data_IF_697012761214
#
_entry.id   IF_697012761214
#
_cell.length_a   1.000
_cell.length_b   1.000
_cell.length_c   1.000
_cell.angle_alpha   90.00
_cell.angle_beta   90.00
_cell.angle_gamma   90.00
#
_symmetry.space_group_name_H-M   'P 1'
#
loop_
_entity.id
_entity.type
_entity.pdbx_description
1 polymer ?
#
# COMPACT_ATOMS: atom_id res chain seq x y z
N UNK A 1 8.57 4.66 -10.69
CA UNK A 1 7.83 4.72 -10.01
C UNK A 1 8.36 5.99 -8.83
N UNK A 2 8.16 7.75 -8.86
CA UNK A 2 8.76 8.52 -8.05
C UNK A 2 7.81 8.91 -6.91
N UNK A 3 8.56 9.02 -5.68
CA UNK A 3 7.75 8.88 -4.20
C UNK A 3 7.96 10.39 -4.40
N UNK A 4 6.70 10.84 -4.20
CA UNK A 4 6.06 12.64 -3.35
C UNK A 4 4.92 12.09 -2.69
N UNK A 5 4.46 11.29 -1.72
CA UNK A 5 3.75 10.88 -0.87
C UNK A 5 4.02 11.01 0.51
N UNK A 6 4.99 10.64 0.68
CA UNK A 6 5.57 9.99 2.33
C UNK A 6 5.54 11.09 2.64
N UNK A 7 5.07 11.12 3.92
CA UNK A 7 4.78 12.80 5.09
C UNK A 7 6.16 12.70 5.68
N UNK A 8 7.05 11.79 6.03
CA UNK A 8 8.07 11.71 6.63
C UNK A 8 9.69 11.04 6.47
N UNK A 9 9.38 11.41 4.94
CA UNK A 9 10.58 10.91 4.13
C UNK A 9 11.78 12.08 4.34
N UNK A 10 13.03 11.64 4.80
CA UNK A 10 14.60 12.28 4.50
C UNK A 10 15.39 11.02 3.82
N UNK A 11 15.95 11.58 2.49
CA UNK A 11 16.81 11.75 1.37
C UNK A 11 18.33 12.26 1.27
N UNK A 12 19.27 11.62 2.16
CA UNK A 12 20.70 12.20 2.38
C UNK A 12 20.43 13.74 2.78
N UNK A 13 19.98 13.72 4.35
CA UNK A 13 19.54 14.23 5.19
C UNK A 13 18.82 15.87 4.64
N UNK A 14 17.99 15.86 3.00
CA UNK A 14 17.08 16.70 2.85
C UNK A 14 15.78 15.53 2.93
N UNK A 15 14.60 16.59 3.11
CA UNK A 15 13.19 16.60 3.12
C UNK A 15 13.23 16.43 1.50
N UNK A 16 11.88 15.21 1.68
CA UNK A 16 11.49 14.62 0.55
C UNK A 16 10.42 14.03 0.75
N UNK A 17 9.71 13.21 -0.60
CA UNK A 17 8.45 12.32 -0.47
C UNK A 17 7.28 14.13 -0.56
N UNK A 18 6.25 14.11 0.65
CA UNK A 18 5.36 14.94 -0.20
C UNK A 18 5.89 15.89 0.67
N UNK A 19 7.19 16.48 0.51
CA UNK A 19 7.55 17.79 0.95
C UNK A 19 7.81 18.75 -0.07
N UNK A 20 8.11 18.02 -1.21
CA UNK A 20 8.52 18.67 -2.69
C UNK A 20 7.40 18.74 -3.15
N UNK A 21 6.00 18.92 -2.57
CA UNK A 21 4.41 19.07 -2.93
C UNK A 21 4.44 21.17 -2.49
N UNK A 22 5.21 21.56 -1.60
CA UNK A 22 5.72 22.75 -1.68
C UNK A 22 6.35 23.79 -2.75
N UNK A 23 7.02 23.12 -3.66
CA UNK A 23 7.97 23.76 -4.98
C UNK A 23 7.30 22.90 -5.97
N UNK A 24 6.24 23.59 -6.77
CA UNK A 24 6.00 22.81 -8.24
C UNK A 24 6.46 22.81 -9.14
N UNK A 25 7.72 24.00 -8.65
CA UNK A 25 8.72 24.29 -10.16
C UNK A 25 9.97 22.81 -10.05
N UNK A 26 10.58 23.07 -8.80
CA UNK A 26 11.21 21.67 -8.63
C UNK A 26 10.40 20.06 -8.62
N UNK A 27 9.38 20.28 -8.45
CA UNK A 27 8.50 19.27 -8.97
C UNK A 27 8.58 19.13 -10.57
N UNK A 28 8.58 19.77 -11.27
CA UNK A 28 8.69 19.73 -12.94
C UNK A 28 9.83 19.76 -12.93
N UNK A 29 11.32 20.46 -12.77
CA UNK A 29 12.15 19.93 -12.82
C UNK A 29 13.23 18.24 -12.39
N UNK A 30 12.47 17.86 -11.47
CA UNK A 30 12.58 16.46 -11.00
C UNK A 30 12.15 15.31 -12.04
N UNK A 31 10.53 15.71 -12.53
CA UNK A 31 9.90 15.07 -13.39
C UNK A 31 10.61 14.83 -14.40
N UNK A 32 11.07 16.12 -15.22
CA UNK A 32 11.29 16.21 -16.80
C UNK A 32 12.65 15.50 -16.28
N UNK A 33 13.77 15.75 -16.04
CA UNK A 33 15.07 15.17 -15.65
C UNK A 33 15.20 13.30 -15.72
N UNK A 34 14.02 12.84 -14.38
CA UNK A 34 13.90 11.21 -14.18
C UNK A 34 13.15 11.05 -15.91
N UNK A 35 12.35 11.73 -16.60
CA UNK A 35 11.45 11.05 -17.73
C UNK A 35 12.84 11.11 -19.05
N UNK A 36 13.35 12.25 -18.88
CA UNK A 36 14.28 12.19 -20.06
C UNK A 36 15.61 11.22 -19.87
N UNK A 37 15.52 10.44 -18.56
CA UNK A 37 16.91 9.74 -18.59
C UNK A 37 16.49 8.24 -18.54
N UNK A 38 15.79 7.85 -18.72
CA UNK A 38 15.28 6.49 -18.78
C UNK A 38 14.33 6.31 -20.16
N UNK A 39 14.04 5.27 -20.84
CA UNK A 39 13.43 4.49 -21.80
C UNK A 39 11.79 3.89 -20.98
N UNK A 40 12.36 3.73 -19.88
CA UNK A 40 10.67 2.85 -19.38
C UNK A 40 9.93 3.84 -18.70
N UNK A 41 8.82 3.36 -19.01
CA UNK A 41 7.80 4.29 -18.54
C UNK A 41 7.73 4.94 -16.67
N UNK A 42 7.50 6.53 -16.52
CA UNK A 42 7.76 7.01 -15.17
C UNK A 42 6.58 7.35 -14.70
N UNK A 43 6.35 6.26 -13.47
CA UNK A 43 5.03 7.21 -12.99
C UNK A 43 5.64 7.61 -11.52
N UNK A 44 4.18 8.14 -10.82
CA UNK A 44 4.60 9.12 -9.90
C UNK A 44 3.38 8.83 -8.66
N UNK A 45 3.75 9.06 -7.41
CA UNK A 45 2.73 8.81 -6.31
C UNK A 45 2.97 9.88 -5.44
N UNK A 46 1.41 10.76 -5.31
CA UNK A 46 1.29 11.97 -4.63
C UNK A 46 0.79 11.71 -3.29
N UNK A 47 0.10 13.18 -2.42
CA UNK A 47 -1.11 13.48 -1.80
C UNK A 47 -1.26 14.04 -2.26
N UNK A 48 -2.51 14.93 -1.38
CA UNK A 48 -2.93 16.60 -2.24
C UNK A 48 -2.33 16.83 -2.25
N UNK A 49 -1.71 17.50 -1.38
CA UNK A 49 -0.69 18.73 -1.19
C UNK A 49 0.35 18.42 0.26
N UNK A 50 0.36 19.41 0.66
CA UNK A 50 1.44 19.97 1.99
C UNK A 50 0.49 19.77 3.15
N UNK A 51 -0.38 20.58 3.26
CA UNK A 51 -1.71 20.73 3.96
C UNK A 51 -2.88 21.27 3.79
N UNK A 52 -4.45 20.72 4.35
CA UNK A 52 -5.55 21.43 4.08
C UNK A 52 -5.64 22.33 3.08
N UNK A 53 -4.66 23.44 3.84
CA UNK A 53 -4.93 25.03 3.15
C UNK A 53 -4.14 25.12 1.80
N UNK A 54 -2.82 24.15 1.44
CA UNK A 54 -2.11 24.37 0.30
C UNK A 54 -2.46 23.12 -0.42
N UNK A 55 -3.62 22.54 -0.67
CA UNK A 55 -3.96 21.50 -2.01
C UNK A 55 -3.55 22.04 -3.24
N UNK A 56 -2.36 21.29 -3.53
CA UNK A 56 -2.19 21.75 -5.04
C UNK A 56 -1.97 20.14 -6.13
N UNK A 57 -2.61 19.42 -5.62
CA UNK A 57 -2.61 18.15 -6.19
C UNK A 57 -3.09 17.82 -7.97
N UNK A 58 -4.31 18.63 -8.51
CA UNK A 58 -4.48 18.82 -9.98
C UNK A 58 -2.94 19.85 -10.26
N UNK A 59 -2.84 20.81 -9.81
CA UNK A 59 -1.53 21.77 -10.34
C UNK A 59 -0.24 20.56 -10.44
N UNK A 60 0.37 19.70 -9.84
CA UNK A 60 1.34 18.46 -9.58
C UNK A 60 0.89 17.63 -10.73
N UNK A 61 -0.32 17.19 -10.82
CA UNK A 61 -0.87 16.20 -11.87
C UNK A 61 -0.76 16.92 -13.11
N UNK A 62 -1.06 18.15 -13.44
CA UNK A 62 -0.95 18.96 -14.81
C UNK A 62 0.81 18.87 -15.45
N UNK A 63 1.48 19.05 -14.20
CA UNK A 63 3.03 19.01 -14.48
C UNK A 63 3.76 17.93 -14.90
N UNK A 64 2.70 17.00 -14.17
CA UNK A 64 2.81 15.48 -13.84
C UNK A 64 3.32 15.18 -15.42
N UNK A 65 1.76 15.06 -16.10
CA UNK A 65 1.45 15.08 -17.87
C UNK A 65 2.37 15.72 -18.51
N UNK A 66 2.79 16.71 -17.94
CA UNK A 66 3.04 17.71 -19.15
C UNK A 66 5.01 17.13 -19.20
N UNK A 67 5.28 16.81 -18.05
CA UNK A 67 6.90 16.26 -17.72
C UNK A 67 6.97 14.61 -18.65
N UNK A 68 5.76 13.88 -19.30
CA UNK A 68 5.57 13.19 -19.46
C UNK A 68 5.74 11.76 -18.67
N UNK A 69 5.40 12.11 -17.54
CA UNK A 69 4.83 10.95 -16.60
C UNK A 69 3.39 9.96 -16.90
N UNK A 70 3.44 9.12 -17.11
CA UNK A 70 2.55 7.68 -17.38
C UNK A 70 1.60 7.61 -16.98
N UNK A 71 1.62 7.16 -15.36
CA UNK A 71 0.15 7.19 -14.66
C UNK A 71 0.49 7.54 -13.15
N UNK A 72 -0.26 8.67 -12.39
CA UNK A 72 0.02 9.03 -11.37
C UNK A 72 -0.76 8.55 -10.38
N UNK A 73 -0.53 8.04 -8.81
CA UNK A 73 -1.48 7.89 -7.43
C UNK A 73 -1.26 8.58 -6.72
N UNK A 74 -2.83 8.70 -6.58
CA UNK A 74 -3.01 10.10 -5.56
C UNK A 74 -3.51 9.65 -4.11
N UNK A 75 -2.93 9.87 -2.96
CA UNK A 75 -3.51 9.38 -1.95
C UNK A 75 -4.30 10.38 -1.58
N UNK A 76 -5.51 10.72 -0.98
CA UNK A 76 -6.47 11.05 -0.78
C UNK A 76 -6.48 12.14 0.62
N UNK A 77 -5.39 12.17 1.10
CA UNK A 77 -4.59 12.94 2.08
C UNK A 77 -3.77 13.71 2.07
N UNK A 78 -3.47 15.08 2.52
CA UNK A 78 -2.25 15.82 2.50
C UNK A 78 -1.16 15.64 3.15
N UNK A 79 -0.14 16.21 3.63
CA UNK A 79 0.94 15.79 4.16
C UNK A 79 0.72 15.45 5.74
N UNK A 80 0.46 16.64 5.78
CA UNK A 80 0.01 17.08 7.26
C UNK A 80 -1.09 16.15 8.29
N UNK A 81 -1.77 15.49 7.23
CA UNK A 81 -2.75 14.39 7.90
C UNK A 81 -1.97 12.83 8.70
N UNK A 82 -1.04 12.97 8.11
CA UNK A 82 -0.14 11.84 7.99
C UNK A 82 -1.52 10.02 7.82
N UNK A 83 -1.66 9.39 8.85
CA UNK A 83 -2.64 8.37 8.65
C UNK A 83 -3.79 8.91 8.99
N UNK A 84 -3.59 9.80 9.80
CA UNK A 84 -5.44 11.03 10.37
C UNK A 84 -6.15 11.48 9.69
N UNK A 85 -7.23 11.13 10.06
CA UNK A 85 -9.01 11.95 9.09
C UNK A 85 -8.97 11.45 8.24
N UNK A 86 -10.09 11.57 7.33
CA UNK A 86 -10.96 10.52 6.32
C UNK A 86 -9.95 10.66 5.24
N UNK A 87 -10.56 9.63 4.05
CA UNK A 87 -9.49 10.35 2.59
C UNK A 87 -10.45 11.05 1.88
N UNK A 88 -10.27 11.95 1.16
CA UNK A 88 -10.72 12.77 0.36
C UNK A 88 -11.30 12.17 -1.16
N UNK A 89 -11.94 11.53 -1.40
CA UNK A 89 -12.13 11.09 -2.59
C UNK A 89 -12.61 12.12 -3.65
N UNK A 90 -13.68 13.39 -3.19
CA UNK A 90 -13.77 14.32 -4.18
C UNK A 90 -12.46 15.01 -4.66
N UNK A 91 -11.52 15.11 -3.61
CA UNK A 91 -10.21 15.73 -3.81
C UNK A 91 -9.88 15.29 -4.95
N UNK A 92 -9.78 13.40 -4.87
CA UNK A 92 -8.76 12.76 -6.08
C UNK A 92 -9.68 13.11 -7.61
N UNK A 93 -11.44 13.00 -7.45
CA UNK A 93 -11.79 13.48 -8.25
C UNK A 93 -11.52 14.62 -9.67
N UNK A 94 -11.53 15.73 -8.54
CA UNK A 94 -10.91 16.86 -9.22
C UNK A 94 -9.09 16.70 -9.98
N UNK A 95 -8.53 15.75 -9.63
CA UNK A 95 -7.10 15.28 -9.85
C UNK A 95 -7.19 14.73 -11.40
N UNK A 96 -8.16 13.66 -11.06
CA UNK A 96 -9.03 12.61 -12.37
C UNK A 96 -9.41 13.63 -13.83
N UNK A 97 -10.50 14.32 -13.19
CA UNK A 97 -11.28 15.77 -14.34
C UNK A 97 -9.98 16.45 -14.72
N UNK A 98 -8.59 17.02 -13.87
CA UNK A 98 -7.54 17.93 -14.02
C UNK A 98 -6.30 17.58 -15.27
N UNK A 99 -6.48 16.01 -15.84
CA UNK A 99 -5.12 15.26 -16.91
C UNK A 99 -5.85 14.05 -17.26
N UNK A 100 -5.03 13.73 -18.72
CA UNK A 100 -5.74 12.93 -19.56
C UNK A 100 -4.89 11.05 -19.45
N UNK A 101 -3.84 11.38 -18.48
CA UNK A 101 -3.24 10.06 -18.20
C UNK A 101 -4.03 9.60 -17.19
N UNK A 102 -3.72 8.46 -17.10
CA UNK A 102 -4.11 7.34 -15.84
C UNK A 102 -4.29 8.08 -14.42
N UNK A 103 -5.25 8.26 -13.52
CA UNK A 103 -5.28 8.61 -12.22
C UNK A 103 -4.82 6.86 -11.39
N UNK A 104 -4.94 6.74 -10.26
CA UNK A 104 -5.00 5.55 -9.31
C UNK A 104 -5.40 6.30 -8.05
N UNK A 105 -6.62 5.58 -7.62
CA UNK A 105 -7.15 6.19 -6.50
C UNK A 105 -6.51 5.36 -5.22
N UNK A 106 -6.41 6.16 -4.44
CA UNK A 106 -5.58 5.52 -2.89
C UNK A 106 -5.66 6.34 -1.85
N UNK A 107 -5.92 5.24 -0.75
CA UNK A 107 -5.86 5.67 0.73
C UNK A 107 -7.57 5.00 1.36
N UNK A 108 -7.17 3.47 2.51
CA UNK A 108 -8.15 3.19 3.03
C UNK A 108 -9.40 2.41 2.48
N UNK A 109 -8.84 1.79 1.19
CA UNK A 109 -9.32 0.89 0.62
C UNK A 109 -9.24 -0.63 1.21
N UNK A 110 -10.20 -1.14 1.90
CA UNK A 110 -9.88 -2.28 2.89
C UNK A 110 -10.85 -3.20 2.19
N UNK A 111 -11.88 -3.13 0.64
CA UNK A 111 -12.82 -4.08 0.74
C UNK A 111 -13.17 -4.03 -1.03
N UNK A 112 -13.89 -4.98 -1.62
CA UNK A 112 -13.81 -5.08 -2.89
C UNK A 112 -14.97 -4.05 -3.56
N UNK A 113 -16.12 -3.67 -1.98
CA UNK A 113 -17.25 -3.06 -2.48
C UNK A 113 -16.55 -1.70 -2.47
N UNK A 114 -15.64 -0.88 -1.44
CA UNK A 114 -15.30 -0.05 -1.60
C UNK A 114 -14.50 0.32 -2.23
N UNK A 115 -13.74 -0.59 -3.13
CA UNK A 115 -12.89 -0.31 -4.44
C UNK A 115 -13.65 -0.10 -5.47
N UNK A 116 -14.80 -0.89 -5.61
CA UNK A 116 -15.53 -0.12 -6.71
C UNK A 116 -16.98 1.40 -6.17
N UNK A 117 -17.13 1.36 -5.02
CA UNK A 117 -17.64 2.75 -4.31
C UNK A 117 -16.67 4.23 -5.11
N UNK A 118 -15.00 3.41 -4.53
CA UNK A 118 -13.97 5.09 -4.92
C UNK A 118 -13.49 5.19 -6.57
N UNK A 119 -14.06 3.86 -7.02
CA UNK A 119 -14.05 4.02 -8.53
C UNK A 119 -14.96 5.13 -9.59
N UNK A 120 -16.05 4.57 -9.13
CA UNK A 120 -17.47 5.28 -8.98
C UNK A 120 -17.57 6.72 -8.60
N UNK A 121 -17.31 6.86 -7.51
CA UNK A 121 -16.75 8.55 -7.27
C UNK A 121 -15.86 9.30 -7.82
N UNK A 122 -14.66 8.68 -8.04
CA UNK A 122 -14.01 9.21 -8.49
C UNK A 122 -13.37 9.72 -9.71
N UNK A 123 -13.93 8.57 -10.80
CA UNK A 123 -13.96 8.54 -11.77
C UNK A 123 -12.34 7.75 -12.44
N UNK A 124 -11.99 7.06 -11.45
CA UNK A 124 -10.12 6.90 -11.30
C UNK A 124 -10.04 5.40 -12.08
N UNK A 125 -8.77 5.26 -12.74
CA UNK A 125 -8.88 4.00 -13.98
C UNK A 125 -8.31 2.88 -12.95
N UNK A 126 -7.75 3.15 -11.79
CA UNK A 126 -7.82 2.07 -10.84
C UNK A 126 -7.64 2.07 -9.63
N UNK A 127 -7.25 1.46 -8.06
CA UNK A 127 -7.80 1.66 -6.75
C UNK A 127 -6.09 0.64 -6.83
N UNK A 128 -5.06 1.20 -5.64
CA UNK A 128 -4.51 1.35 -4.90
C UNK A 128 -4.37 0.55 -3.45
N UNK A 129 -3.92 -0.48 -3.22
CA UNK A 129 -4.50 -1.17 -1.67
C UNK A 129 -3.21 -1.20 -1.00
N UNK A 130 -3.10 -0.30 0.12
CA UNK A 130 -1.73 -1.00 1.32
C UNK A 130 -2.31 -1.44 2.33
N UNK A 131 -2.35 -1.30 3.57
CA UNK A 131 -2.42 -1.14 4.80
C UNK A 131 -3.25 -2.66 5.13
N UNK A 132 -4.75 -2.18 4.11
CA UNK A 132 -5.47 -3.89 4.06
C UNK A 132 -4.66 -4.93 3.65
N UNK A 133 -3.56 -5.30 2.89
CA UNK A 133 -3.63 -6.27 1.99
C UNK A 133 -2.37 -6.82 3.74
N UNK A 134 -1.53 -6.36 4.70
CA UNK A 134 -1.29 -6.80 5.38
C UNK A 134 -1.75 -8.06 6.18
N UNK A 135 -1.47 -9.33 6.11
CA UNK A 135 -2.38 -10.29 6.57
C UNK A 135 -3.66 -10.89 5.71
N UNK A 136 -3.69 -10.17 4.85
CA UNK A 136 -4.56 -10.47 3.66
C UNK A 136 -4.37 -10.25 2.60
N UNK A 137 -3.12 -10.65 1.63
CA UNK A 137 -2.88 -10.59 0.65
C UNK A 137 -3.52 -10.98 -0.54
N UNK A 138 -4.69 -11.67 -0.07
CA UNK A 138 -5.28 -12.23 -1.26
C UNK A 138 -6.64 -11.32 -1.58
N UNK A 139 -6.71 -10.17 -0.72
CA UNK A 139 -7.66 -8.89 -1.03
C UNK A 139 -7.07 -8.49 -2.61
N UNK A 140 -6.23 -8.36 -2.78
CA UNK A 140 -5.74 -7.72 -4.29
C UNK A 140 -6.73 -8.67 -5.21
N UNK A 141 -6.41 -9.88 -5.22
CA UNK A 141 -7.21 -11.08 -5.81
C UNK A 141 -8.66 -10.81 -5.96
N UNK A 142 -9.51 -10.76 -4.51
CA UNK A 142 -11.01 -9.96 -4.60
C UNK A 142 -11.15 -9.27 -5.29
N UNK A 143 -10.56 -8.06 -5.04
CA UNK A 143 -11.21 -7.00 -5.37
C UNK A 143 -11.23 -6.85 -6.80
N UNK A 144 -9.99 -7.31 -7.57
CA UNK A 144 -9.90 -7.49 -8.68
C UNK A 144 -11.09 -8.79 -9.66
N UNK A 145 -11.58 -9.16 -8.93
CA UNK A 145 -12.00 -10.39 -9.40
C UNK A 145 -13.78 -9.93 -9.35
N UNK A 146 -14.07 -9.44 -8.09
CA UNK A 146 -15.65 -8.11 -7.93
C UNK A 146 -15.57 -7.19 -8.78
N UNK A 147 -14.40 -6.56 -9.13
CA UNK A 147 -14.30 -5.20 -10.09
C UNK A 147 -14.96 -6.17 -11.61
N UNK A 148 -14.36 -6.97 -12.02
CA UNK A 148 -14.15 -7.72 -13.42
C UNK A 148 -15.81 -8.60 -13.69
N UNK A 149 -16.31 -8.86 -12.71
CA UNK A 149 -17.51 -9.68 -12.56
C UNK A 149 -18.75 -9.34 -11.64
N UNK A 150 -18.48 -8.66 -11.03
CA UNK A 150 -19.57 -7.78 -9.72
C UNK A 150 -19.89 -9.09 -8.66
N UNK A 151 -19.16 -10.43 -8.85
CA UNK A 151 -19.31 -11.64 -7.58
C UNK A 151 -18.17 -11.08 -6.30
N UNK A 152 -18.24 -11.58 -5.45
CA UNK A 152 -18.26 -11.83 -4.75
C UNK A 152 -16.76 -12.84 -4.53
N UNK A 153 -16.05 -12.80 -4.64
CA UNK A 153 -14.96 -14.17 -4.30
C UNK A 153 -15.04 -14.50 -2.99
N UNK A 154 -15.00 -15.85 -2.75
CA UNK A 154 -15.37 -17.27 -1.42
C UNK A 154 -13.31 -16.56 -1.36
N UNK A 155 -13.23 -15.98 0.31
CA UNK A 155 -12.63 -15.99 1.18
C UNK A 155 -11.55 -17.55 1.18
N UNK A 156 -9.94 -17.56 1.31
CA UNK A 156 -9.50 -18.31 1.74
C UNK A 156 -10.17 -19.05 2.83
N UNK A 157 -9.76 -20.25 2.43
CA UNK A 157 -10.44 -21.33 4.06
C UNK A 157 -9.02 -21.15 5.17
N UNK A 158 -9.15 -21.51 6.17
CA UNK A 158 -8.12 -21.24 7.20
C UNK A 158 -6.69 -21.87 7.21
N UNK A 159 -7.32 -23.40 6.13
CA UNK A 159 -5.71 -24.47 5.73
C UNK A 159 -5.33 -23.86 4.96
N UNK A 160 -6.08 -23.02 4.13
CA UNK A 160 -5.54 -22.11 3.00
C UNK A 160 -4.31 -20.72 3.20
N UNK A 161 -5.00 -20.48 4.53
CA UNK A 161 -4.33 -18.94 5.21
C UNK A 161 -3.12 -19.23 5.79
N UNK A 162 -3.15 -20.83 6.53
CA UNK A 162 -2.18 -21.51 7.13
C UNK A 162 -0.86 -22.08 6.55
N UNK A 163 -1.66 -22.45 5.55
CA UNK A 163 -0.47 -22.99 4.30
C UNK A 163 0.32 -21.33 3.35
N UNK A 164 -0.27 -20.76 3.24
CA UNK A 164 0.25 -19.09 2.43
C UNK A 164 1.04 -18.69 3.47
N UNK A 165 0.84 -18.68 4.84
CA UNK A 165 1.48 -18.50 5.99
C UNK A 165 2.92 -19.04 6.50
N UNK A 166 2.97 -20.58 6.00
CA UNK A 166 3.80 -21.03 5.99
C UNK A 166 5.39 -21.00 5.43
N UNK A 167 4.43 -20.78 3.83
CA UNK A 167 5.28 -20.58 2.56
C UNK A 167 5.71 -19.77 3.03
N UNK A 168 5.14 -18.22 3.24
CA UNK A 168 5.52 -16.99 3.32
C UNK A 168 6.64 -16.64 4.37
N UNK A 169 6.61 -17.62 5.41
CA UNK A 169 7.42 -17.45 6.68
C UNK A 169 9.25 -18.10 5.74
N UNK A 170 8.70 -19.66 4.88
CA UNK A 170 10.20 -20.02 4.87
C UNK A 170 10.99 -19.43 3.55
N UNK A 171 9.89 -18.49 2.81
CA UNK A 171 10.08 -17.63 1.40
C UNK A 171 10.96 -16.37 2.15
N UNK A 172 11.09 -15.87 3.40
CA UNK A 172 11.79 -14.84 4.09
C UNK A 172 12.46 -15.16 4.21
N UNK A 173 13.21 -16.16 4.76
CA UNK A 173 14.31 -17.19 5.35
C UNK A 173 15.23 -17.24 4.06
N UNK A 174 14.95 -17.96 2.67
CA UNK A 174 15.44 -18.19 1.91
C UNK A 174 16.02 -16.69 0.89
N UNK A 175 15.18 -15.56 1.53
CA UNK A 175 15.71 -14.48 0.60
C UNK A 175 16.57 -13.24 1.13
N UNK A 176 16.18 -13.86 2.57
CA UNK A 176 16.86 -12.74 3.74
C UNK A 176 18.31 -13.47 4.62
N UNK A 177 18.26 -14.99 4.45
CA UNK A 177 19.00 -15.81 5.04
C UNK A 177 18.22 -16.21 6.60
N UNK A 178 18.56 -17.45 6.96
CA UNK A 178 18.45 -17.64 8.39
C UNK A 178 17.72 -16.74 9.40
N UNK A 179 18.55 -15.97 10.10
CA UNK A 179 18.79 -14.40 10.76
C UNK A 179 17.90 -13.54 10.84
N UNK A 180 17.96 -12.97 9.19
CA UNK A 180 17.08 -11.66 8.93
C UNK A 180 15.61 -12.35 8.94
N UNK A 181 14.98 -13.90 7.82
CA UNK A 181 14.79 -14.37 7.62
C UNK A 181 13.16 -14.24 8.67
N UNK A 182 13.80 -14.99 10.37
CA UNK A 182 12.92 -15.06 11.22
C UNK A 182 12.77 -14.01 11.68
N UNK A 183 13.71 -12.91 11.45
CA UNK A 183 13.58 -11.66 12.43
C UNK A 183 11.96 -10.90 11.35
N UNK A 184 12.12 -10.96 10.09
CA UNK A 184 11.53 -10.21 9.16
C UNK A 184 9.61 -10.94 9.57
N UNK A 185 9.61 -12.11 9.50
CA UNK A 185 8.86 -13.14 9.40
C UNK A 185 7.76 -12.69 10.95
N UNK A 186 8.25 -12.26 11.80
CA UNK A 186 7.85 -11.85 13.00
C UNK A 186 6.84 -10.36 12.83
N UNK A 187 6.81 -9.51 11.87
CA UNK A 187 6.10 -8.64 11.47
C UNK A 187 4.65 -9.22 10.59
N UNK A 188 4.77 -9.48 9.51
CA UNK A 188 4.14 -10.31 8.72
C UNK A 188 3.29 -11.24 9.25
N UNK A 189 4.09 -12.41 10.02
CA UNK A 189 2.92 -13.16 11.24
C UNK A 189 1.87 -12.31 12.27
N UNK A 190 2.26 -11.41 12.65
CA UNK A 190 1.69 -10.58 13.61
C UNK A 190 0.41 -9.90 12.67
N UNK A 191 0.69 -9.57 10.95
CA UNK A 191 -0.27 -9.20 10.36
C UNK A 191 -1.35 -10.18 9.97
N UNK A 192 -0.63 -11.34 9.77
CA UNK A 192 -1.82 -12.45 9.51
C UNK A 192 -2.21 -12.58 10.65
N UNK A 193 -2.04 -13.08 12.16
CA UNK A 193 -2.78 -13.20 12.93
C UNK A 193 -3.45 -12.31 14.33
N UNK A 194 -3.29 -10.83 13.66
CA UNK A 194 -3.72 -9.91 14.01
C UNK A 194 -5.39 -10.27 14.64
N UNK A 195 -5.13 -9.91 15.96
CA UNK A 195 -6.84 -10.05 16.75
C UNK A 195 -7.43 -11.47 16.74
N UNK A 196 -6.55 -12.38 16.42
CA UNK A 196 -6.90 -14.03 16.20
C UNK A 196 -6.47 -14.92 17.56
N UNK A 197 -4.74 -14.05 17.71
CA UNK A 197 -3.70 -14.88 18.72
C UNK A 197 -3.68 -14.11 19.69
N UNK A 198 -3.57 -14.80 21.20
CA UNK A 198 -3.23 -14.08 22.59
C UNK A 198 -2.10 -12.91 22.50
N UNK A 199 -1.96 -12.44 22.80
CA UNK A 199 -0.67 -11.35 23.27
C UNK A 199 0.94 -12.38 23.81
N UNK A 200 0.38 -13.00 24.92
CA UNK A 200 1.40 -14.28 25.60
C UNK A 200 1.86 -15.25 23.60
N UNK A 201 0.82 -15.59 23.31
CA UNK A 201 1.13 -16.26 22.02
C UNK A 201 2.59 -15.38 20.70
N UNK A 202 1.89 -14.17 20.42
CA UNK A 202 2.56 -13.19 19.69
C UNK A 202 4.05 -13.06 20.99
N UNK A 203 3.83 -12.88 21.77
CA UNK A 203 5.28 -12.30 23.05
C UNK A 203 6.66 -13.75 22.57
N UNK A 204 5.74 -14.87 22.61
CA UNK A 204 6.49 -16.13 22.50
C UNK A 204 6.95 -16.52 21.25
N UNK A 205 5.88 -16.12 19.63
CA UNK A 205 6.22 -16.14 18.66
C UNK A 205 7.65 -15.29 18.66
N UNK A 206 7.71 -13.98 19.19
CA UNK A 206 8.82 -12.81 18.51
C UNK A 206 9.78 -13.43 19.21
N UNK A 207 10.19 -14.31 20.18
CA UNK A 207 11.19 -15.06 20.92
C UNK A 207 12.03 -16.05 20.23
N UNK A 208 11.13 -16.79 19.04
CA UNK A 208 11.74 -17.69 18.26
C UNK A 208 13.20 -17.30 17.24
N UNK A 209 14.21 -17.74 17.14
CA UNK A 209 14.99 -17.79 16.74
C UNK A 209 15.08 -18.28 14.99
N UNK A 210 14.80 -19.56 14.77
CA UNK A 210 15.00 -20.23 13.83
C UNK A 210 13.15 -19.77 13.21
N UNK A 211 13.28 -20.41 11.42
CA UNK A 211 12.56 -20.55 11.00
C UNK A 211 11.32 -22.09 11.51
N UNK A 212 12.39 -22.81 11.47
CA UNK A 212 11.56 -24.23 11.97
C UNK A 212 10.58 -23.93 13.42
N UNK A 213 11.25 -23.23 14.46
CA UNK A 213 10.34 -23.15 15.37
C UNK A 213 9.32 -22.00 15.02
N UNK A 214 8.95 -21.54 14.02
CA UNK A 214 8.47 -19.96 13.65
C UNK A 214 7.08 -21.16 12.98
N UNK A 215 7.78 -22.06 12.81
CA UNK A 215 6.93 -22.65 11.43
C UNK A 215 5.90 -23.64 12.48
N UNK A 216 6.28 -24.62 13.20
CA UNK A 216 5.89 -25.13 14.14
C UNK A 216 4.53 -24.50 15.16
N UNK A 217 5.45 -23.15 16.07
CA UNK A 217 4.41 -22.25 16.38
C UNK A 217 3.18 -21.93 15.45
N UNK A 218 3.44 -21.92 14.47
CA UNK A 218 1.76 -21.28 13.72
C UNK A 218 1.10 -22.50 13.08
N UNK A 219 1.75 -23.99 13.43
CA UNK A 219 0.89 -24.98 13.06
C UNK A 219 0.01 -25.46 14.35
N UNK A 220 0.54 -25.05 15.40
CA UNK A 220 0.13 -25.40 17.04
C UNK A 220 -0.84 -24.27 16.89
N UNK A 221 -1.20 -23.37 16.37
CA UNK A 221 -1.86 -21.89 16.41
C UNK A 221 -2.67 -22.41 15.84
N UNK A 222 -2.80 -22.82 14.32
CA UNK A 222 -4.21 -23.14 13.72
C UNK A 222 -4.50 -24.61 14.57
N UNK A 223 -3.75 -25.15 14.78
CA UNK A 223 -4.98 -26.63 15.89
C UNK A 223 -5.63 -26.35 16.65
N UNK A 224 -5.13 -25.53 17.39
CA UNK A 224 -5.94 -24.80 19.14
C UNK A 224 -7.38 -24.37 18.73
N UNK A 225 -7.00 -23.60 17.43
CA UNK A 225 -8.63 -22.91 17.33
C UNK A 225 -9.69 -24.16 16.91
N UNK A 226 -9.09 -25.31 16.42
CA UNK A 226 -10.31 -25.90 15.46
C UNK A 226 -10.50 -26.94 16.95
N UNK A 227 -10.08 -27.05 18.00
CA UNK A 227 -10.75 -27.53 19.43
C UNK A 227 -11.28 -26.94 19.93
N UNK A 228 -11.80 -25.45 19.96
CA UNK A 228 -12.29 -24.56 20.54
C UNK A 228 -14.00 -24.34 19.68
#
# INVERSE_FOLDING_TARGET
DINMGCPAKKVCNKQAGSALLRDEKLVGEILGAVVAAVDVPVTLKIRLGWCKETQNAPTIARIAESAGVSLLTVHGRTRACKFAGDVDYQAIAGVVDAVSIPVVANGDIDSAQKARAVLDQTGAAAVMLGRATQGHPWLAATVDHYLRTGEMKINPVESEIKRALVVHVRNLEEFYGEVLGARIARKHVGWYLSGQVSVEFMRKFNGLQSTEEQVEAIIEAFLEEMAA
#
